data_IF_201868413682
#
_entry.id   IF_201868413682
#
_cell.length_a   1.000
_cell.length_b   1.000
_cell.length_c   1.000
_cell.angle_alpha   90.00
_cell.angle_beta   90.00
_cell.angle_gamma   90.00
#
_symmetry.space_group_name_H-M   'P 1'
#
loop_
_entity.id
_entity.type
_entity.pdbx_description
1 polymer ?
#
# COMPACT_ATOMS: atom_id res chain seq x y z
N UNK A 1 5.48 27.93 10.55
CA UNK A 1 5.06 26.69 9.89
C UNK A 1 4.71 27.28 8.39
N UNK A 2 3.94 28.98 8.12
CA UNK A 2 3.80 29.16 7.10
C UNK A 2 5.19 29.56 6.07
N UNK A 3 6.22 30.37 7.49
CA UNK A 3 7.90 30.36 6.29
C UNK A 3 8.29 29.05 5.83
N UNK A 4 7.95 27.62 6.41
CA UNK A 4 8.65 26.80 5.50
C UNK A 4 7.91 26.26 4.74
N UNK A 5 6.08 26.67 4.55
CA UNK A 5 5.56 25.80 3.79
C UNK A 5 5.82 26.53 2.48
N UNK A 6 5.97 28.28 2.46
CA UNK A 6 6.42 29.25 1.93
C UNK A 6 7.54 28.70 0.64
N UNK A 7 8.86 28.39 1.53
CA UNK A 7 10.14 27.95 1.21
C UNK A 7 10.19 26.94 0.65
N UNK A 8 9.45 25.82 0.95
CA UNK A 8 9.51 24.26 0.37
C UNK A 8 8.26 24.49 -0.76
N UNK A 9 7.19 24.68 -0.74
CA UNK A 9 6.57 25.15 -1.94
C UNK A 9 6.02 26.29 -3.28
N UNK A 10 6.50 27.49 -2.76
CA UNK A 10 5.97 28.38 -3.51
C UNK A 10 7.08 29.23 -4.03
N UNK A 11 8.26 29.14 -3.23
CA UNK A 11 9.77 29.91 -3.57
C UNK A 11 10.91 29.11 -3.91
N UNK A 12 10.35 27.72 -3.68
CA UNK A 12 11.46 26.69 -4.14
C UNK A 12 12.12 27.07 -5.70
N UNK A 13 13.13 27.29 -5.82
CA UNK A 13 13.70 27.61 -7.12
C UNK A 13 13.75 26.28 -8.00
N UNK A 14 13.07 26.33 -8.72
CA UNK A 14 13.27 24.96 -9.83
C UNK A 14 14.00 25.32 -11.31
N UNK A 15 14.78 24.16 -11.56
CA UNK A 15 15.22 24.44 -13.08
C UNK A 15 14.38 24.65 -14.19
N UNK A 16 14.82 25.69 -15.19
CA UNK A 16 13.83 25.70 -16.09
C UNK A 16 13.73 24.50 -17.13
N UNK A 17 14.50 23.49 -17.29
CA UNK A 17 14.60 22.37 -17.68
C UNK A 17 13.67 21.22 -17.84
N UNK A 18 12.88 21.50 -16.30
CA UNK A 18 11.91 20.67 -16.03
C UNK A 18 10.81 20.24 -16.81
N UNK A 19 10.77 19.13 -17.30
CA UNK A 19 9.64 18.60 -18.18
C UNK A 19 8.48 17.68 -16.86
N UNK A 20 7.03 17.18 -17.74
CA UNK A 20 6.58 16.59 -17.16
C UNK A 20 6.72 15.28 -16.41
N UNK A 21 8.07 14.51 -16.83
CA UNK A 21 8.46 13.57 -15.83
C UNK A 21 8.66 14.20 -14.67
N UNK A 22 8.74 15.27 -14.49
CA UNK A 22 9.08 15.91 -12.83
C UNK A 22 7.67 15.90 -11.82
N UNK A 23 6.23 15.73 -13.21
CA UNK A 23 5.30 15.78 -12.15
C UNK A 23 4.65 14.22 -11.98
N UNK A 24 5.88 13.24 -11.66
CA UNK A 24 5.66 11.87 -11.67
C UNK A 24 5.02 11.73 -9.70
N UNK A 25 5.57 12.69 -8.78
CA UNK A 25 5.67 12.94 -7.50
C UNK A 25 4.16 13.09 -7.24
N UNK A 26 3.49 14.13 -7.90
CA UNK A 26 2.27 14.49 -7.70
C UNK A 26 1.08 13.69 -8.11
N UNK A 27 1.43 13.07 -9.32
CA UNK A 27 0.53 12.18 -9.92
C UNK A 27 0.20 10.96 -8.83
N UNK A 28 1.36 10.09 -8.23
CA UNK A 28 1.73 9.33 -6.57
C UNK A 28 0.83 9.94 -5.70
N UNK A 29 0.72 10.97 -5.12
CA UNK A 29 0.17 11.70 -4.40
C UNK A 29 -1.32 11.89 -4.79
N UNK A 30 -1.42 12.29 -5.83
CA UNK A 30 -3.23 12.53 -6.12
C UNK A 30 -3.60 10.89 -6.03
N UNK A 31 -3.09 10.15 -6.77
CA UNK A 31 -3.73 8.25 -6.74
C UNK A 31 -3.69 7.64 -5.41
N UNK A 32 -2.81 8.12 -4.79
CA UNK A 32 -2.57 8.05 -2.82
C UNK A 32 -3.40 8.46 -2.65
N UNK A 33 -4.21 9.70 -2.77
CA UNK A 33 -5.02 10.33 -1.85
C UNK A 33 -6.34 9.74 -2.18
N UNK A 34 -6.56 9.08 -3.45
CA UNK A 34 -7.56 8.62 -3.77
C UNK A 34 -7.89 6.65 -3.30
N UNK A 35 -6.89 6.15 -3.37
CA UNK A 35 -6.35 4.90 -2.41
C UNK A 35 -7.02 4.96 -0.69
N UNK A 36 -6.23 6.04 -0.06
CA UNK A 36 -7.37 6.31 1.08
C UNK A 36 -8.62 6.62 1.28
N UNK A 37 -9.03 7.67 0.18
CA UNK A 37 -10.55 7.66 0.40
C UNK A 37 -11.19 6.57 0.21
N UNK A 38 -10.79 5.96 -1.13
CA UNK A 38 -11.91 4.49 -1.61
C UNK A 38 -11.62 3.46 -0.34
N UNK A 39 -10.36 3.29 0.24
CA UNK A 39 -10.18 2.32 1.38
C UNK A 39 -11.31 2.97 2.72
N UNK A 40 -10.97 3.66 3.14
CA UNK A 40 -11.49 4.28 4.32
C UNK A 40 -13.08 3.72 4.05
N UNK A 41 -13.88 4.88 2.82
CA UNK A 41 -15.25 3.92 2.35
C UNK A 41 -15.18 2.15 2.37
N UNK A 42 -14.80 2.00 2.49
CA UNK A 42 -14.47 0.07 1.73
C UNK A 42 -14.44 -0.34 3.45
N UNK A 43 -13.54 0.21 3.90
CA UNK A 43 -13.44 -0.60 5.59
C UNK A 43 -14.72 -0.38 6.41
N UNK A 44 -15.55 0.44 6.07
CA UNK A 44 -16.57 0.89 6.58
C UNK A 44 -17.58 -0.36 6.67
N UNK A 45 -17.76 -1.02 5.53
CA UNK A 45 -18.25 -2.17 4.86
C UNK A 45 -18.02 -3.41 5.25
N UNK A 46 -16.32 -3.44 5.48
CA UNK A 46 -16.09 -4.83 5.66
C UNK A 46 -16.01 -5.58 6.78
N UNK A 47 -16.18 -6.60 7.22
CA UNK A 47 -16.28 -7.22 8.38
C UNK A 47 -14.80 -8.10 8.57
N UNK A 48 -13.98 -8.68 9.53
CA UNK A 48 -12.59 -9.29 9.53
C UNK A 48 -12.67 -10.40 9.92
N UNK A 49 -13.93 -11.38 9.39
CA UNK A 49 -14.26 -12.48 10.15
C UNK A 49 -13.85 -13.51 8.48
N UNK A 50 -13.24 -14.70 9.02
CA UNK A 50 -12.62 -15.72 7.52
C UNK A 50 -13.76 -16.36 6.84
N UNK A 51 -15.11 -16.63 7.69
CA UNK A 51 -16.08 -17.00 7.47
C UNK A 51 -17.20 -16.23 6.30
N UNK A 52 -17.31 -14.93 6.85
CA UNK A 52 -18.13 -14.19 6.06
C UNK A 52 -17.26 -12.93 5.10
N UNK A 53 -15.78 -12.46 5.51
CA UNK A 53 -15.24 -11.59 4.50
C UNK A 53 -15.27 -12.06 3.31
N UNK A 54 -15.02 -13.29 2.95
CA UNK A 54 -15.38 -13.48 0.94
C UNK A 54 -16.79 -13.14 0.37
N UNK A 55 -17.50 -13.92 1.11
CA UNK A 55 -19.10 -13.37 0.67
C UNK A 55 -19.25 -12.27 0.81
N UNK A 56 -19.03 -11.48 2.24
CA UNK A 56 -19.39 -10.28 1.79
C UNK A 56 -19.16 -9.28 0.58
N UNK A 57 -18.08 -9.42 0.92
CA UNK A 57 -17.05 -8.41 -0.05
C UNK A 57 -17.86 -9.14 -1.73
N UNK A 58 -17.71 -9.69 -2.01
CA UNK A 58 -18.63 -10.58 -2.92
C UNK A 58 -19.47 -10.32 -3.34
N UNK A 59 -20.18 -10.25 -2.61
CA UNK A 59 -22.29 -10.09 -2.48
C UNK A 59 -22.50 -8.07 -2.69
N UNK A 60 -21.34 -7.60 -1.60
CA UNK A 60 -21.47 -6.23 -1.77
C UNK A 60 -21.09 -5.29 -3.13
N UNK A 61 -20.07 -6.28 -3.82
CA UNK A 61 -19.46 -5.81 -5.38
C UNK A 61 -20.58 -6.35 -6.21
N UNK A 62 -21.13 -7.33 -6.10
CA UNK A 62 -22.67 -7.61 -7.08
C UNK A 62 -23.94 -6.88 -6.83
N UNK A 63 -24.11 -6.27 -5.49
CA UNK A 63 -25.39 -6.13 -5.34
C UNK A 63 -25.77 -4.07 -5.23
N UNK A 64 -24.49 -4.26 -5.04
CA UNK A 64 -24.62 -2.10 -5.58
C UNK A 64 -23.51 -1.66 -6.24
N UNK A 65 -23.79 -1.36 -7.51
CA UNK A 65 -23.11 -0.32 -8.66
C UNK A 65 -21.70 0.68 -7.84
N UNK A 66 -22.14 1.34 -7.09
CA UNK A 66 -21.14 2.03 -6.29
C UNK A 66 -20.48 1.26 -5.41
N UNK A 67 -20.95 0.25 -4.70
CA UNK A 67 -19.38 -0.57 -4.28
C UNK A 67 -18.61 -1.45 -5.25
N UNK A 68 -19.63 -1.61 -6.45
CA UNK A 68 -18.62 -2.33 -6.93
C UNK A 68 -17.62 -0.92 -7.87
N UNK A 69 -17.95 -0.20 -8.15
CA UNK A 69 -17.25 0.87 -8.51
C UNK A 69 -16.10 1.87 -8.05
N UNK A 70 -16.67 1.98 -6.22
CA UNK A 70 -15.24 1.89 -5.17
C UNK A 70 -14.70 0.57 -5.06
N UNK A 71 -14.69 -0.37 -5.52
CA UNK A 71 -13.86 -1.41 -5.16
C UNK A 71 -13.04 -1.55 -6.67
N UNK A 72 -13.34 -1.46 -7.82
CA UNK A 72 -12.69 -1.50 -9.03
C UNK A 72 -11.93 -0.15 -9.19
N UNK A 73 -11.99 0.86 -8.44
CA UNK A 73 -10.78 2.56 -8.37
C UNK A 73 -10.02 1.79 -7.39
N UNK A 74 -10.28 1.42 -6.51
CA UNK A 74 -9.03 0.59 -5.92
C UNK A 74 -8.21 -0.22 -6.30
N UNK A 75 -9.03 -1.42 -6.26
CA UNK A 75 -7.84 -2.24 -7.09
C UNK A 75 -7.18 -1.43 -8.69
N UNK A 76 -7.79 -0.86 -9.55
CA UNK A 76 -7.37 -0.54 -10.73
C UNK A 76 -6.11 0.57 -10.34
N UNK A 77 -6.77 1.22 -9.40
CA UNK A 77 -5.62 2.28 -8.67
C UNK A 77 -4.40 1.83 -8.07
N UNK A 78 -4.20 1.22 -7.30
CA UNK A 78 -3.13 0.38 -6.64
C UNK A 78 -2.17 -0.02 -8.16
N UNK A 79 -2.61 -0.77 -9.26
CA UNK A 79 -2.20 -0.72 -10.13
C UNK A 79 -1.59 0.33 -11.14
N UNK A 80 -2.29 1.38 -11.17
CA UNK A 80 -2.02 2.66 -12.08
C UNK A 80 -0.58 3.49 -10.75
N UNK A 81 -0.74 3.47 -9.50
CA UNK A 81 -0.15 3.71 -8.23
C UNK A 81 1.39 3.17 -8.41
N UNK A 82 1.16 1.85 -8.77
CA UNK A 82 2.29 0.90 -8.53
C UNK A 82 3.51 1.19 -10.22
N UNK A 83 2.45 1.27 -10.92
CA UNK A 83 3.38 1.96 -12.19
C UNK A 83 4.16 3.45 -12.27
N UNK A 84 3.67 4.32 -11.56
CA UNK A 84 3.81 5.53 -11.57
C UNK A 84 5.17 5.59 -10.59
N UNK A 85 5.38 4.80 -9.00
CA UNK A 85 6.25 4.90 -8.67
C UNK A 85 7.21 4.32 -9.36
N UNK A 86 7.21 2.61 -9.93
CA UNK A 86 8.82 2.57 -11.16
C UNK A 86 9.19 3.60 -12.12
N UNK A 87 8.03 4.32 -12.63
CA UNK A 87 8.71 5.17 -13.31
C UNK A 87 8.68 6.28 -12.90
N UNK A 88 8.79 6.72 -11.52
CA UNK A 88 9.18 8.15 -10.61
C UNK A 88 10.57 7.39 -9.68
N UNK A 89 11.26 6.11 -9.62
CA UNK A 89 12.18 5.49 -9.49
C UNK A 89 13.13 5.71 -10.79
N UNK A 90 12.52 5.29 -11.87
CA UNK A 90 13.70 4.61 -12.99
C UNK A 90 13.58 6.21 -13.58
N UNK A 91 13.12 7.36 -13.86
CA UNK A 91 13.65 8.40 -13.38
C UNK A 91 14.98 9.44 -12.43
N UNK A 92 14.30 9.14 -11.17
CA UNK A 92 15.44 8.99 -10.50
C UNK A 92 17.45 8.10 -10.63
N UNK A 93 16.99 7.02 -11.32
CA UNK A 93 18.03 6.25 -11.75
C UNK A 93 18.68 6.67 -13.12
N UNK A 94 17.81 7.05 -13.75
CA UNK A 94 18.11 7.62 -15.35
C UNK A 94 18.78 8.97 -15.20
N UNK A 95 18.39 10.40 -14.33
CA UNK A 95 18.84 11.71 -13.94
C UNK A 95 20.06 11.31 -12.82
N UNK A 96 20.74 10.61 -12.27
CA UNK A 96 21.26 10.10 -11.17
C UNK A 96 21.01 10.77 -9.73
N UNK A 97 19.73 11.18 -9.63
CA UNK A 97 18.91 11.50 -8.53
C UNK A 97 19.19 10.84 -7.25
N UNK A 98 19.42 9.81 -7.14
CA UNK A 98 19.58 8.97 -6.12
C UNK A 98 20.97 9.58 -5.37
N UNK A 99 22.04 10.05 -5.93
CA UNK A 99 23.06 10.75 -4.90
C UNK A 99 22.70 11.71 -3.93
N UNK A 100 21.20 12.45 -3.96
CA UNK A 100 20.91 12.92 -2.93
C UNK A 100 20.36 11.98 -1.92
N UNK A 101 21.40 11.14 -0.99
CA UNK A 101 20.94 10.17 -0.48
C UNK A 101 20.19 10.61 0.60
N UNK A 102 19.61 11.49 1.45
CA UNK A 102 18.09 11.85 2.49
C UNK A 102 16.99 11.08 1.40
N UNK A 103 16.65 12.15 0.26
CA UNK A 103 15.57 11.99 -0.31
C UNK A 103 15.36 10.45 -0.86
N UNK A 104 16.29 9.59 -1.60
CA UNK A 104 16.32 8.31 -1.93
C UNK A 104 16.01 7.50 -1.24
N UNK A 105 16.68 7.66 0.30
CA UNK A 105 16.27 6.90 1.36
C UNK A 105 14.95 6.62 2.19
N UNK A 106 14.27 7.98 1.97
CA UNK A 106 13.19 8.33 2.60
C UNK A 106 12.39 7.46 1.57
N UNK A 107 12.56 7.66 0.19
CA UNK A 107 11.33 7.36 -0.65
C UNK A 107 11.80 5.69 -0.68
N UNK A 108 12.79 5.24 -0.78
CA UNK A 108 12.67 3.75 -0.42
C UNK A 108 12.14 3.20 0.48
N UNK A 109 12.48 3.82 1.84
CA UNK A 109 11.33 3.43 2.85
C UNK A 109 10.15 3.40 2.74
N UNK A 110 8.98 4.42 1.92
CA UNK A 110 7.89 5.05 1.57
C UNK A 110 7.24 3.86 0.84
N UNK A 111 8.31 3.02 -0.08
CA UNK A 111 8.25 2.11 -1.12
C UNK A 111 7.82 0.72 -0.41
N UNK A 112 8.90 0.55 0.50
CA UNK A 112 8.76 -0.84 1.05
C UNK A 112 7.51 -0.58 2.27
N UNK A 113 7.46 0.28 2.39
CA UNK A 113 5.69 0.35 2.75
C UNK A 113 4.42 0.29 2.30
N UNK A 114 4.48 0.93 1.53
CA UNK A 114 3.25 1.31 0.65
C UNK A 114 3.42 -0.83 0.53
N UNK A 115 4.45 -1.82 -0.50
CA UNK A 115 4.48 -2.87 -0.38
C UNK A 115 4.02 -3.75 0.86
N UNK A 116 3.91 -3.25 1.63
CA UNK A 116 3.60 -3.67 2.97
C UNK A 116 1.99 -3.94 3.16
N UNK A 117 1.72 -2.29 2.94
CA UNK A 117 0.19 -1.80 2.90
C UNK A 117 -0.69 -2.90 1.72
N UNK A 118 -0.15 -2.80 0.28
CA UNK A 118 -0.70 -3.51 -0.76
C UNK A 118 -0.39 -5.18 -0.32
N UNK A 119 0.14 -5.47 0.55
CA UNK A 119 -0.11 -6.21 1.21
C UNK A 119 -1.04 -7.13 1.72
N UNK A 120 -0.91 -6.26 2.96
CA UNK A 120 -2.33 -6.93 3.80
C UNK A 120 -3.45 -6.18 3.29
N UNK A 121 -3.54 -5.27 2.72
CA UNK A 121 -4.98 -4.76 2.00
C UNK A 121 -5.28 -6.04 0.53
N UNK A 122 -4.71 -6.74 -0.19
CA UNK A 122 -4.83 -8.31 -0.46
C UNK A 122 -4.96 -9.24 -0.09
N UNK A 123 -5.17 -9.43 1.36
CA UNK A 123 -5.39 -10.51 2.19
C UNK A 123 -6.86 -10.26 2.56
N UNK A 124 -7.43 -9.13 2.97
CA UNK A 124 -8.61 -8.92 3.58
C UNK A 124 -9.27 -9.96 2.68
N UNK A 125 -9.77 -10.06 1.64
CA UNK A 125 -11.02 -10.51 1.08
C UNK A 125 -10.80 -12.20 1.46
N UNK A 126 -10.14 -12.31 1.67
CA UNK A 126 -9.55 -14.01 2.11
C UNK A 126 -9.97 -14.98 1.74
N UNK A 127 -9.71 -14.59 0.50
CA UNK A 127 -10.12 -16.01 -0.54
C UNK A 127 -8.65 -16.86 -0.97
N UNK A 128 -8.47 -18.04 -1.13
CA UNK A 128 -7.44 -19.11 -1.60
C UNK A 128 -5.97 -18.64 -1.50
N UNK A 129 -6.24 -17.38 -2.79
CA UNK A 129 -4.91 -17.14 -2.99
C UNK A 129 -3.99 -15.90 -2.02
N UNK A 130 -5.44 -14.99 -1.30
CA UNK A 130 -5.07 -14.50 -0.20
C UNK A 130 -3.99 -15.28 1.36
N UNK A 131 -4.75 -16.57 1.39
CA UNK A 131 -4.68 -16.88 1.86
C UNK A 131 -3.05 -17.50 1.94
N UNK A 132 -3.15 -18.41 0.99
CA UNK A 132 -1.73 -18.66 0.70
C UNK A 132 -0.27 -17.87 0.39
N UNK A 133 -0.80 -16.51 0.09
CA UNK A 133 0.14 -15.45 0.02
C UNK A 133 0.52 -15.12 1.50
N UNK A 134 -0.26 -15.09 2.22
CA UNK A 134 -0.28 -14.61 3.93
C UNK A 134 0.69 -15.90 4.44
N UNK A 135 0.34 -16.92 4.11
CA UNK A 135 1.21 -18.24 4.48
C UNK A 135 2.58 -18.19 4.21
N UNK A 136 3.03 -17.57 2.86
CA UNK A 136 4.37 -17.85 2.63
C UNK A 136 4.79 -16.31 2.90
N UNK A 137 4.55 -14.95 2.93
CA UNK A 137 4.99 -14.18 3.48
C UNK A 137 5.23 -14.07 4.82
N UNK A 138 5.19 -15.07 5.69
CA UNK A 138 4.64 -14.66 6.93
C UNK A 138 5.80 -16.13 7.17
N UNK A 139 5.57 -16.99 6.39
CA UNK A 139 7.00 -18.34 6.54
C UNK A 139 8.29 -17.45 6.17
N UNK A 140 8.75 -16.89 5.20
CA UNK A 140 9.88 -15.69 5.26
C UNK A 140 10.12 -14.91 6.29
N UNK A 141 9.09 -14.48 7.17
CA UNK A 141 9.54 -13.75 8.22
C UNK A 141 10.17 -15.04 8.87
N UNK A 142 9.13 -15.98 9.60
CA UNK A 142 9.81 -17.17 10.50
C UNK A 142 11.48 -17.72 10.22
N UNK A 143 11.70 -17.68 8.73
CA UNK A 143 12.93 -17.89 8.50
C UNK A 143 14.11 -17.23 8.50
N UNK A 144 13.74 -16.17 9.46
CA UNK A 144 15.05 -15.22 9.77
C UNK A 144 15.49 -15.41 11.28
N UNK A 145 16.80 -15.97 11.03
CA UNK A 145 17.91 -16.18 12.48
C UNK A 145 17.57 -15.44 13.48
N UNK A 146 17.17 -16.22 14.74
CA UNK A 146 16.98 -15.41 16.02
C UNK A 146 16.03 -15.18 16.36
N UNK A 147 15.28 -14.09 15.25
CA UNK A 147 13.50 -13.26 15.60
C UNK A 147 12.77 -13.94 15.04
N UNK A 148 12.93 -14.58 13.55
CA UNK A 148 12.11 -15.14 13.40
C UNK A 148 10.89 -15.86 13.64
N UNK A 149 10.96 -16.63 14.73
CA UNK A 149 9.77 -17.47 15.10
C UNK A 149 8.95 -16.19 15.98
N UNK A 150 9.73 -15.74 16.71
CA UNK A 150 8.59 -14.46 18.08
C UNK A 150 8.14 -13.59 17.07
N UNK A 151 8.79 -13.34 15.91
CA UNK A 151 8.32 -11.91 14.85
C UNK A 151 7.10 -12.95 14.24
N UNK A 152 7.04 -14.28 14.23
CA UNK A 152 5.93 -14.72 12.63
C UNK A 152 4.98 -15.07 14.05
N UNK A 153 4.75 -15.32 15.27
CA UNK A 153 4.12 -15.42 16.06
C UNK A 153 3.31 -14.47 16.99
N UNK A 154 3.85 -12.84 16.34
CA UNK A 154 3.56 -11.55 16.83
C UNK A 154 2.48 -11.34 15.58
N UNK A 155 3.01 -11.61 15.11
CA UNK A 155 2.48 -10.77 13.26
C UNK A 155 1.15 -11.65 12.85
N UNK A 156 1.23 -13.18 13.34
CA UNK A 156 0.32 -13.89 12.85
C UNK A 156 -0.46 -13.95 14.28
N UNK A 157 -0.31 -14.20 15.18
CA UNK A 157 -1.02 -13.73 16.32
C UNK A 157 -1.33 -15.38 17.36
N UNK A 158 -0.36 -16.49 16.30
CA UNK A 158 -0.12 -17.48 17.12
C UNK A 158 0.78 -18.61 16.53
N UNK A 159 0.13 -19.58 16.48
CA UNK A 159 0.98 -20.95 15.65
C UNK A 159 0.78 -20.97 14.19
N UNK A 160 -0.45 -20.22 13.57
CA UNK A 160 -0.51 -20.43 12.42
C UNK A 160 -1.67 -19.23 12.00
N UNK A 161 -1.72 -19.40 10.44
CA UNK A 161 -2.86 -18.17 10.02
C UNK A 161 -4.09 -18.70 10.31
N UNK A 162 -4.77 -18.13 10.98
CA UNK A 162 -6.40 -17.69 11.79
C UNK A 162 -7.04 -16.36 11.58
N UNK A 163 -8.35 -16.64 12.11
CA UNK A 163 -9.08 -15.26 11.99
C UNK A 163 -8.25 -14.01 12.81
N UNK A 164 -7.57 -14.54 14.02
CA UNK A 164 -6.54 -13.53 14.43
C UNK A 164 -5.99 -12.83 13.92
N UNK A 165 -5.25 -13.63 12.74
CA UNK A 165 -4.32 -13.15 11.98
C UNK A 165 -5.18 -12.06 10.81
N UNK A 166 -6.49 -11.92 10.26
CA UNK A 166 -7.41 -11.47 9.98
C UNK A 166 -7.58 -10.44 10.54
N UNK A 167 -8.01 -10.35 11.62
CA UNK A 167 -8.59 -9.38 12.81
C UNK A 167 -6.84 -8.18 12.79
N UNK A 168 -5.85 -8.62 13.10
CA UNK A 168 -4.55 -8.27 13.10
C UNK A 168 -3.79 -7.16 12.38
N UNK A 169 -4.33 -7.89 10.99
CA UNK A 169 -4.24 -7.62 9.65
C UNK A 169 -5.09 -6.39 9.41
N UNK A 170 -6.12 -6.37 9.47
CA UNK A 170 -7.01 -5.25 9.17
C UNK A 170 -7.07 -4.47 10.11
N UNK A 171 -6.59 -4.54 11.34
CA UNK A 171 -6.37 -3.27 12.66
C UNK A 171 -5.15 -2.30 12.59
N UNK A 172 -4.30 -3.29 11.27
CA UNK A 172 -3.19 -1.85 10.65
C UNK A 172 -3.55 -1.08 9.59
#
# INVERSE_FOLDING_TARGET
VVSIIRRNLIDLPTNYSLGYYWCSGFMISAFMTIQILTGVVLSFLYVADPIVSFSLVMGLSNDSFYTWCLRYWHIWGVNVLFFLFFVHMARSLYYSSYSKKGVWNVGFILYLLLMGEAFTGYILPWHQMSYWAATVLTSVVDSLPIIGSTLYKYVVGGFGITDVTLVRIFSV
#
